data_IF_498726249208
#
_entry.id   IF_498726249208
#
_cell.length_a   1.000
_cell.length_b   1.000
_cell.length_c   1.000
_cell.angle_alpha   90.00
_cell.angle_beta   90.00
_cell.angle_gamma   90.00
#
_symmetry.space_group_name_H-M   'P 1'
#
loop_
_entity.id
_entity.type
_entity.pdbx_description
1 polymer ?
#
# COMPACT_ATOMS: atom_id res chain seq x y z
N UNK A 1 22.89 16.01 -22.90
CA UNK A 1 21.78 16.42 -23.25
C UNK A 1 20.52 16.54 -21.96
N UNK A 2 20.01 17.43 -22.18
CA UNK A 2 18.83 18.15 -20.84
C UNK A 2 18.52 16.72 -20.41
N UNK A 3 17.89 15.92 -20.46
CA UNK A 3 17.61 14.56 -20.10
C UNK A 3 18.27 14.14 -19.54
N UNK A 4 19.86 14.13 -20.21
CA UNK A 4 20.81 13.01 -19.09
C UNK A 4 21.43 13.70 -18.20
N UNK A 5 20.91 15.20 -18.38
CA UNK A 5 21.98 16.00 -16.65
C UNK A 5 20.44 16.40 -15.92
N UNK A 6 19.25 16.01 -16.22
CA UNK A 6 18.01 15.42 -15.58
C UNK A 6 18.14 14.18 -14.60
N UNK A 7 18.00 12.76 -15.33
CA UNK A 7 18.72 11.92 -15.03
C UNK A 7 19.97 11.74 -13.80
N UNK A 8 21.17 12.28 -13.99
CA UNK A 8 22.20 12.29 -13.31
C UNK A 8 21.53 13.17 -11.74
N UNK A 9 20.80 13.96 -11.84
CA UNK A 9 20.64 14.80 -11.09
C UNK A 9 19.68 14.18 -10.09
N UNK A 10 18.30 13.56 -10.70
CA UNK A 10 17.77 12.44 -10.09
C UNK A 10 18.37 11.17 -8.93
N UNK A 11 19.45 10.62 -9.95
CA UNK A 11 20.44 10.06 -9.07
C UNK A 11 21.31 10.36 -7.71
N UNK A 12 21.44 11.54 -7.79
CA UNK A 12 22.78 12.23 -7.23
C UNK A 12 21.46 12.36 -6.11
N UNK A 13 20.76 12.20 -5.84
CA UNK A 13 20.06 12.84 -4.81
C UNK A 13 19.40 11.93 -4.11
N UNK A 14 19.10 10.82 -5.03
CA UNK A 14 18.42 9.68 -4.25
C UNK A 14 19.67 9.24 -3.47
N UNK A 15 21.09 8.70 -4.11
CA UNK A 15 22.19 8.54 -3.27
C UNK A 15 22.08 9.23 -1.69
N UNK A 16 22.56 10.84 -1.63
CA UNK A 16 22.99 11.24 -0.69
C UNK A 16 22.01 11.58 -0.17
N UNK A 17 20.28 10.94 0.02
CA UNK A 17 19.56 10.67 1.02
C UNK A 17 19.79 9.60 1.68
N UNK A 18 20.24 8.35 0.63
CA UNK A 18 19.65 7.54 1.43
C UNK A 18 21.36 6.87 1.70
N UNK A 19 22.37 8.34 1.60
CA UNK A 19 23.65 8.10 2.21
C UNK A 19 24.75 7.20 1.61
N UNK A 20 24.72 6.73 0.42
CA UNK A 20 25.15 5.57 -0.36
C UNK A 20 26.06 6.07 -1.34
N UNK A 21 27.37 6.08 -1.90
CA UNK A 21 27.82 6.61 -2.88
C UNK A 21 26.88 6.62 -4.11
N UNK A 22 27.26 7.46 -5.14
CA UNK A 22 26.66 7.41 -6.38
C UNK A 22 26.95 6.02 -7.67
N UNK A 23 28.24 5.66 -7.04
CA UNK A 23 28.33 4.51 -7.92
C UNK A 23 27.41 3.27 -8.02
N UNK A 24 26.81 3.34 -6.30
CA UNK A 24 25.48 2.12 -5.95
C UNK A 24 24.45 2.27 -6.81
N UNK A 25 23.99 3.55 -7.04
CA UNK A 25 23.01 3.54 -8.03
C UNK A 25 23.19 2.61 -9.20
N UNK A 26 24.09 2.90 -9.96
CA UNK A 26 24.58 1.95 -11.52
C UNK A 26 25.18 0.72 -11.58
N UNK A 27 25.02 0.45 -10.00
CA UNK A 27 26.07 -1.15 -9.88
C UNK A 27 24.43 -1.63 -9.30
N UNK A 28 23.36 -1.45 -9.34
CA UNK A 28 22.71 -2.02 -8.22
C UNK A 28 21.06 -1.80 -8.78
N UNK A 29 21.24 -0.96 -9.88
CA UNK A 29 19.92 -0.16 -10.50
C UNK A 29 19.98 -0.26 -12.19
N UNK A 30 19.33 -0.85 -13.24
CA UNK A 30 19.65 -0.60 -14.29
C UNK A 30 18.63 1.07 -14.72
N UNK A 31 18.91 2.13 -14.19
CA UNK A 31 18.82 3.33 -14.28
C UNK A 31 17.28 3.44 -12.85
N UNK A 32 16.72 4.28 -13.29
CA UNK A 32 15.77 4.88 -12.39
C UNK A 32 14.28 4.18 -12.47
N UNK A 33 13.90 3.92 -13.61
CA UNK A 33 12.67 3.30 -13.82
C UNK A 33 12.84 1.73 -12.90
N UNK A 34 14.05 1.05 -13.55
CA UNK A 34 14.13 -0.35 -12.05
C UNK A 34 14.44 -0.09 -10.86
N UNK A 35 15.16 0.95 -10.40
CA UNK A 35 14.86 1.61 -8.92
C UNK A 35 13.53 1.91 -8.14
N UNK A 36 12.55 2.64 -9.10
CA UNK A 36 11.21 2.89 -8.66
C UNK A 36 10.64 1.45 -8.96
N UNK A 37 10.57 0.64 -9.63
CA UNK A 37 9.87 -0.64 -9.51
C UNK A 37 10.56 -1.41 -8.18
N UNK A 38 11.94 -1.72 -8.05
CA UNK A 38 12.18 -1.96 -7.23
C UNK A 38 11.61 -1.48 -5.90
N UNK A 39 11.95 -0.01 -5.30
CA UNK A 39 11.40 0.55 -3.98
C UNK A 39 9.84 0.88 -4.01
N UNK A 40 9.21 0.12 -5.34
CA UNK A 40 7.61 0.13 -4.88
C UNK A 40 7.00 -1.16 -4.42
N UNK A 41 7.94 -2.37 -5.09
CA UNK A 41 7.63 -3.53 -4.76
C UNK A 41 8.19 -4.13 -3.37
N UNK A 42 8.92 -3.22 -2.81
CA UNK A 42 9.67 -3.63 -1.21
C UNK A 42 8.27 -2.43 -0.41
N UNK A 43 7.90 -1.74 -0.43
CA UNK A 43 6.74 -0.95 -0.20
C UNK A 43 5.40 -1.43 0.15
N UNK A 44 5.08 -2.51 -1.62
CA UNK A 44 4.23 -2.83 -1.17
C UNK A 44 4.17 -4.19 -0.45
N UNK A 45 4.98 -4.83 -0.39
CA UNK A 45 5.25 -6.23 0.07
C UNK A 45 5.25 -5.94 1.74
N UNK A 46 6.40 -4.98 2.44
CA UNK A 46 6.18 -4.37 3.77
C UNK A 46 4.09 -4.11 4.16
N UNK A 47 3.81 -3.70 2.87
CA UNK A 47 2.45 -2.95 3.33
C UNK A 47 1.59 -4.99 3.40
N UNK A 48 1.51 -5.34 2.63
CA UNK A 48 0.62 -7.29 2.29
C UNK A 48 1.61 -7.41 3.78
N UNK A 49 2.74 -7.50 4.41
CA UNK A 49 3.56 -7.92 5.23
C UNK A 49 2.59 -8.04 6.88
N UNK A 50 2.60 -6.71 6.46
CA UNK A 50 2.11 -5.84 8.03
C UNK A 50 0.49 -6.44 8.20
N UNK A 51 -0.15 -6.46 7.04
CA UNK A 51 -1.82 -6.85 6.91
C UNK A 51 -2.00 -8.20 7.25
N UNK A 52 -1.42 -9.26 6.59
CA UNK A 52 -1.50 -10.65 6.73
C UNK A 52 -0.77 -10.63 8.16
N UNK A 53 0.43 -10.61 8.53
CA UNK A 53 0.63 -10.85 10.12
C UNK A 53 -0.53 -10.52 11.28
N UNK A 54 -1.38 -9.17 11.08
CA UNK A 54 -2.60 -8.93 11.83
C UNK A 54 -3.38 -10.06 11.63
N UNK A 55 -3.94 -10.06 10.05
CA UNK A 55 -5.11 -11.79 9.73
C UNK A 55 -4.79 -12.68 10.21
N UNK A 56 -3.27 -13.06 10.23
CA UNK A 56 -3.15 -14.15 10.96
C UNK A 56 -3.86 -13.98 12.60
N UNK A 57 -3.68 -12.91 13.16
CA UNK A 57 -3.88 -13.26 15.01
C UNK A 57 -5.43 -13.15 14.94
N UNK A 58 -6.50 -13.29 13.70
CA UNK A 58 -7.53 -13.45 14.12
C UNK A 58 -8.01 -14.61 14.59
N UNK A 59 -8.81 -14.93 15.51
CA UNK A 59 -9.39 -16.55 15.87
C UNK A 59 -10.75 -16.79 14.79
N UNK A 60 -11.38 -15.78 14.54
CA UNK A 60 -12.58 -15.61 13.42
C UNK A 60 -13.15 -14.41 13.23
N UNK A 61 -14.43 -14.60 12.39
CA UNK A 61 -14.68 -13.90 10.81
C UNK A 61 -14.81 -12.47 11.82
N UNK A 62 -15.64 -12.53 13.22
CA UNK A 62 -15.59 -11.21 14.26
C UNK A 62 -14.17 -10.56 14.25
N UNK A 63 -13.58 -11.08 15.03
CA UNK A 63 -11.96 -10.92 15.19
C UNK A 63 -11.47 -9.98 13.85
N UNK A 64 -11.64 -10.87 12.84
CA UNK A 64 -10.92 -10.14 11.55
C UNK A 64 -11.66 -8.90 10.63
N UNK A 65 -13.01 -8.79 11.23
CA UNK A 65 -13.31 -7.20 11.21
C UNK A 65 -12.81 -6.32 12.15
N UNK A 66 -12.42 -6.77 13.27
CA UNK A 66 -11.87 -5.77 14.39
C UNK A 66 -10.14 -5.43 13.35
N UNK A 67 -9.62 -6.48 13.16
CA UNK A 67 -8.59 -6.63 12.48
C UNK A 67 -8.19 -5.62 11.15
N UNK A 68 -9.82 -5.55 10.46
CA UNK A 68 -9.50 -4.80 9.27
C UNK A 68 -9.68 -3.53 9.44
N UNK A 69 -10.95 -3.04 10.39
CA UNK A 69 -11.12 -1.98 10.64
C UNK A 69 -9.86 -0.71 11.44
N UNK A 70 -8.94 -1.79 12.49
CA UNK A 70 -8.05 -1.39 13.26
C UNK A 70 -7.02 -1.11 11.97
N UNK A 71 -6.79 -1.55 10.86
CA UNK A 71 -5.64 -1.41 9.57
C UNK A 71 -6.10 -0.24 9.11
N UNK A 72 -7.40 -0.12 8.82
CA UNK A 72 -8.35 1.52 8.41
C UNK A 72 -7.70 2.84 8.95
N UNK A 73 -7.53 2.12 10.76
CA UNK A 73 -7.20 3.11 11.25
C UNK A 73 -5.77 3.86 11.64
N UNK A 74 -5.04 2.42 11.46
CA UNK A 74 -3.74 2.72 11.94
C UNK A 74 -2.48 2.67 10.80
N UNK A 75 -2.62 1.85 10.40
CA UNK A 75 -1.89 0.87 9.31
C UNK A 75 -1.32 1.65 8.01
N UNK A 76 -2.09 2.31 7.31
CA UNK A 76 -2.27 1.95 5.69
C UNK A 76 -2.01 4.04 5.36
N UNK A 77 -0.96 4.05 5.19
CA UNK A 77 -0.19 5.52 4.88
C UNK A 77 -0.75 6.37 6.15
N UNK A 78 -0.50 6.08 6.96
CA UNK A 78 0.10 6.35 8.41
C UNK A 78 0.03 8.04 8.66
N UNK A 79 1.75 8.36 7.64
CA UNK A 79 2.53 8.95 7.86
C UNK A 79 2.68 9.49 6.66
N UNK A 80 2.89 11.09 6.14
CA UNK A 80 2.68 11.85 4.98
C UNK A 80 3.77 11.08 4.01
N UNK A 81 4.75 10.94 4.63
CA UNK A 81 5.43 10.25 3.45
C UNK A 81 5.00 8.82 2.86
N UNK A 82 4.38 7.64 3.19
CA UNK A 82 3.58 6.77 2.69
C UNK A 82 2.48 7.30 2.00
N UNK A 83 1.87 8.00 2.46
CA UNK A 83 0.42 8.72 1.63
C UNK A 83 1.11 8.86 0.24
N UNK A 84 2.35 9.77 -0.26
CA UNK A 84 2.84 10.67 -0.96
C UNK A 84 3.28 9.20 -2.06
N UNK A 85 4.22 8.54 -1.21
CA UNK A 85 4.40 7.43 -2.22
C UNK A 85 3.24 6.33 -2.67
N UNK A 86 2.40 6.40 -1.68
CA UNK A 86 1.14 5.84 -2.24
C UNK A 86 0.34 6.26 -3.35
N UNK A 87 0.24 7.08 -3.36
CA UNK A 87 -0.49 8.40 -4.26
C UNK A 87 0.50 8.16 -6.00
N UNK A 88 1.99 8.51 -5.81
CA UNK A 88 2.51 8.07 -6.42
C UNK A 88 2.81 7.06 -7.40
N UNK A 89 2.65 6.00 -6.57
CA UNK A 89 2.80 4.62 -7.58
C UNK A 89 1.74 4.08 -7.74
N UNK A 90 0.35 4.93 -7.77
CA UNK A 90 -0.95 5.02 -8.59
C UNK A 90 -1.13 5.41 -9.54
N UNK A 91 -0.65 6.34 -9.23
CA UNK A 91 -0.79 7.53 -10.71
C UNK A 91 0.64 6.83 -11.54
N UNK A 92 1.98 6.37 -11.05
CA UNK A 92 2.58 5.54 -12.19
C UNK A 92 1.89 4.41 -12.48
N UNK A 93 1.19 3.99 -12.07
CA UNK A 93 0.68 2.36 -12.73
C UNK A 93 -0.34 2.62 -13.66
N UNK A 94 -0.94 3.56 -12.97
CA UNK A 94 -2.21 4.07 -14.43
C UNK A 94 -1.81 4.57 -15.65
N UNK A 95 -0.31 5.12 -15.26
CA UNK A 95 0.53 5.46 -16.36
C UNK A 95 1.28 4.92 -17.76
N UNK A 96 1.87 4.17 -16.31
CA UNK A 96 2.94 2.72 -17.07
C UNK A 96 2.39 1.49 -16.74
N UNK A 97 1.91 0.57 -17.53
CA UNK A 97 1.62 -0.96 -17.60
C UNK A 97 3.03 -1.62 -16.45
N UNK A 98 3.98 -1.24 -16.85
CA UNK A 98 5.24 -2.09 -16.10
C UNK A 98 5.12 -2.05 -14.67
N UNK A 99 4.50 -0.96 -14.17
CA UNK A 99 3.90 -0.64 -12.54
C UNK A 99 2.58 -1.50 -12.39
N UNK A 100 1.65 -2.54 -13.02
CA UNK A 100 0.49 -2.53 -13.22
C UNK A 100 0.54 -4.41 -11.65
N UNK A 101 1.60 -4.80 -12.50
CA UNK A 101 2.06 -6.17 -11.65
C UNK A 101 2.23 -6.36 -10.24
N UNK A 102 2.62 -4.83 -9.98
CA UNK A 102 2.83 -4.36 -8.42
C UNK A 102 1.87 -4.54 -7.81
N UNK A 103 0.67 -3.42 -8.14
CA UNK A 103 -0.66 -3.29 -8.35
C UNK A 103 -1.79 -4.57 -7.71
N UNK A 104 -1.82 -5.19 -8.67
CA UNK A 104 -2.19 -6.79 -9.27
C UNK A 104 -1.85 -7.89 -7.97
N UNK A 105 -0.62 -7.89 -7.71
CA UNK A 105 0.12 -8.61 -6.33
C UNK A 105 -0.22 -8.30 -5.16
N UNK A 106 -0.31 -7.29 -5.32
CA UNK A 106 -0.83 -6.28 -4.06
C UNK A 106 -1.89 -6.77 -3.54
N UNK A 107 -3.02 -5.98 -4.94
CA UNK A 107 -4.76 -6.46 -4.35
C UNK A 107 -4.93 -7.85 -4.35
N UNK A 108 -4.45 -8.72 -4.74
CA UNK A 108 -4.38 -10.01 -4.57
C UNK A 108 -3.68 -10.86 -3.39
N UNK A 109 -2.50 -9.94 -2.82
CA UNK A 109 -2.36 -10.85 -1.61
C UNK A 109 -3.32 -9.90 -0.37
N UNK A 110 -3.48 -9.05 -0.15
CA UNK A 110 -4.73 -8.81 0.56
C UNK A 110 -5.55 -9.44 0.77
N UNK A 111 -6.53 -9.14 -0.40
CA UNK A 111 -7.13 -10.24 -0.90
C UNK A 111 -7.33 -12.08 -0.57
N UNK A 112 -6.28 -12.35 -0.32
CA UNK A 112 -5.97 -13.68 -0.23
C UNK A 112 -5.87 -13.59 1.18
N UNK A 113 -5.30 -12.88 2.13
CA UNK A 113 -5.75 -12.86 3.44
C UNK A 113 -7.30 -12.67 4.33
N UNK A 114 -7.99 -12.03 3.24
CA UNK A 114 -9.38 -11.67 3.75
C UNK A 114 -10.10 -13.14 3.65
N UNK A 115 -9.32 -14.14 2.66
CA UNK A 115 -10.36 -15.17 2.02
C UNK A 115 -10.59 -16.34 3.11
N UNK A 116 -9.66 -16.43 4.12
CA UNK A 116 -9.10 -17.30 5.28
C UNK A 116 -10.75 -17.27 5.74
N UNK A 117 -11.46 -15.66 6.44
CA UNK A 117 -12.75 -15.13 6.91
C UNK A 117 -13.82 -15.33 5.71
N UNK A 118 -13.97 -14.85 4.71
CA UNK A 118 -15.07 -14.51 3.88
C UNK A 118 -14.66 -14.71 2.34
N UNK A 119 -16.36 -14.91 1.82
CA UNK A 119 -16.25 -15.19 0.75
C UNK A 119 -16.09 -14.20 -0.58
N UNK A 120 -15.37 -14.55 -1.66
CA UNK A 120 -15.06 -13.66 -2.53
C UNK A 120 -15.48 -12.29 -2.82
N UNK A 121 -16.84 -12.39 -2.90
CA UNK A 121 -17.42 -11.42 -2.95
C UNK A 121 -17.63 -10.22 -1.81
N UNK A 122 -17.58 -10.79 -0.74
CA UNK A 122 -17.05 -10.31 0.37
C UNK A 122 -15.57 -9.13 0.26
N UNK A 123 -14.67 -10.43 0.12
CA UNK A 123 -13.41 -9.47 -0.01
C UNK A 123 -13.09 -8.66 -1.12
N UNK A 124 -13.70 -8.95 -1.88
CA UNK A 124 -13.41 -8.01 -3.10
C UNK A 124 -14.61 -6.30 -2.29
N UNK A 125 -15.32 -6.41 -1.77
CA UNK A 125 -16.17 -5.16 -1.28
C UNK A 125 -15.21 -4.50 0.21
N UNK A 126 -14.50 -5.87 0.81
CA UNK A 126 -13.59 -4.75 1.89
C UNK A 126 -12.66 -4.61 1.20
N UNK A 127 -11.90 -4.98 0.20
CA UNK A 127 -10.63 -4.53 -0.04
C UNK A 127 -10.62 -3.35 -0.65
N UNK A 128 -11.79 -3.07 -1.71
CA UNK A 128 -12.24 -1.36 -1.66
C UNK A 128 -12.42 -1.08 -0.81
N UNK A 129 -13.01 -0.67 0.48
CA UNK A 129 -13.11 -0.41 1.50
C UNK A 129 -12.31 0.44 2.22
N UNK A 130 -11.27 -0.85 2.66
CA UNK A 130 -10.35 -0.59 2.85
C UNK A 130 -9.06 0.46 1.91
N UNK A 131 -9.24 0.59 1.11
CA UNK A 131 -8.77 1.33 0.59
C UNK A 131 -9.02 3.06 0.02
N UNK A 132 -10.62 2.74 -0.16
CA UNK A 132 -11.33 3.87 -0.18
C UNK A 132 -11.27 4.73 1.12
N UNK A 133 -10.96 4.09 2.27
CA UNK A 133 -11.16 4.55 3.45
C UNK A 133 -9.67 5.18 4.20
N UNK A 134 -8.73 4.22 4.28
CA UNK A 134 -7.11 4.87 4.30
C UNK A 134 -6.68 5.88 3.55
N UNK A 135 -7.45 5.89 2.09
CA UNK A 135 -7.18 7.02 1.12
C UNK A 135 -8.18 8.48 2.33
N UNK A 136 -9.39 8.46 2.24
CA UNK A 136 -9.97 9.35 3.08
C UNK A 136 -9.26 10.02 4.33
N UNK A 137 -8.79 8.72 5.32
CA UNK A 137 -7.93 9.50 6.31
C UNK A 137 -6.74 10.05 6.38
N UNK A 138 -6.16 9.40 5.76
CA UNK A 138 -5.06 10.06 5.21
C UNK A 138 -5.11 11.38 4.86
N UNK A 139 -6.21 12.26 4.06
CA UNK A 139 -6.40 13.02 3.64
C UNK A 139 -7.22 14.23 4.59
N UNK A 140 -7.83 13.67 4.97
CA UNK A 140 -8.93 14.59 6.23
C UNK A 140 -8.40 14.96 7.01
N UNK A 141 -7.14 15.61 7.86
CA UNK A 141 -6.25 15.59 8.76
C UNK A 141 -7.13 15.44 10.16
N UNK A 142 -8.13 15.03 10.40
CA UNK A 142 -9.00 15.19 11.05
C UNK A 142 -9.52 14.02 12.22
N UNK A 143 -8.81 13.67 13.72
CA UNK A 143 -9.28 12.76 14.20
C UNK A 143 -10.99 11.55 13.76
N UNK A 144 -11.14 10.74 13.48
CA UNK A 144 -12.70 10.16 13.55
C UNK A 144 -12.97 9.54 14.67
N UNK A 145 -14.62 9.46 14.55
CA UNK A 145 -14.78 7.91 15.45
C UNK A 145 -14.44 6.91 14.46
N UNK A 146 -13.43 5.75 15.08
CA UNK A 146 -13.28 4.41 14.66
C UNK A 146 -15.20 3.48 14.28
N UNK A 147 -15.89 3.82 15.40
CA UNK A 147 -16.88 3.10 15.27
C UNK A 147 -17.74 2.73 14.54
N UNK A 148 -18.05 4.11 13.15
CA UNK A 148 -18.15 4.02 12.19
C UNK A 148 -17.91 2.62 11.11
N UNK A 149 -16.34 2.72 11.31
CA UNK A 149 -15.28 1.49 10.09
C UNK A 149 -16.25 0.33 10.57
N UNK A 150 -15.67 0.01 12.16
CA UNK A 150 -16.24 -1.25 12.50
C UNK A 150 -17.54 -1.91 12.23
N UNK A 151 -18.43 -0.63 12.26
CA UNK A 151 -20.30 -1.61 11.81
C UNK A 151 -20.02 -1.52 10.44
N UNK A 152 -19.23 -0.15 9.57
CA UNK A 152 -19.66 -0.79 7.73
C UNK A 152 -18.79 -1.88 7.41
N UNK A 153 -17.50 -2.19 7.96
CA UNK A 153 -16.83 -3.77 7.96
C UNK A 153 -17.74 -4.74 8.09
N UNK A 154 -18.40 -4.70 9.35
CA UNK A 154 -18.89 -6.15 9.95
C UNK A 154 -20.37 -6.30 9.31
N UNK A 155 -20.86 -4.89 8.90
CA UNK A 155 -22.20 -5.11 7.63
C UNK A 155 -21.73 -5.67 6.48
N UNK A 156 -21.00 -5.21 5.71
CA UNK A 156 -20.54 -6.33 4.83
C UNK A 156 -19.93 -7.22 4.78
N UNK A 157 -18.87 -7.93 6.63
CA UNK A 157 -18.57 -9.03 5.97
C UNK A 157 -19.70 -10.12 6.65
N UNK A 158 -20.61 -9.79 7.52
CA UNK A 158 -21.31 -11.10 8.18
C UNK A 158 -22.89 -10.19 8.24
N UNK A 159 -22.84 -9.24 7.21
CA UNK A 159 -24.34 -8.90 7.15
C UNK A 159 -25.74 -8.40 8.24
N UNK A 160 -24.87 -7.36 9.65
CA UNK A 160 -25.17 -7.22 10.65
C UNK A 160 -24.75 -5.75 10.63
#
# INVERSE_FOLDING_TARGET
SAASDVYKRQHRVVAAEAHVPLGSMTYYFDGMHDLLHQAFERFADCAVARFAARMESAANADEACEVIAASIEHDSLASPNELNIGLEFYTLAARDPSFRDISDRWMASIQYSMAQYFDAETVILLDAMIEGLTLHRALDGEPKDPQPILDGVRRIALGK
#
